data_IF_120297302406
#
_entry.id   IF_120297302406
#
_cell.length_a   1.000
_cell.length_b   1.000
_cell.length_c   1.000
_cell.angle_alpha   90.00
_cell.angle_beta   90.00
_cell.angle_gamma   90.00
#
_symmetry.space_group_name_H-M   'P 1'
#
loop_
_entity.id
_entity.type
_entity.pdbx_description
1 polymer ?
#
# COMPACT_ATOMS: atom_id res chain seq x y z
N UNK A 1 -14.32 5.69 -22.51
CA UNK A 1 -13.17 5.07 -21.28
C UNK A 1 -13.11 3.94 -21.73
N UNK A 2 -11.72 3.26 -22.08
CA UNK A 2 -11.57 1.61 -22.48
C UNK A 2 -11.75 1.10 -20.94
N UNK A 3 -12.47 -0.15 -20.68
CA UNK A 3 -12.33 -0.47 -19.32
C UNK A 3 -11.57 -1.31 -19.19
N UNK A 4 -10.20 -0.55 -18.09
CA UNK A 4 -9.40 -1.43 -17.70
C UNK A 4 -9.67 -2.90 -17.28
N UNK A 5 -8.65 -3.56 -17.71
CA UNK A 5 -8.68 -5.31 -17.20
C UNK A 5 -8.71 -5.52 -15.74
N UNK A 6 -9.82 -6.37 -15.54
CA UNK A 6 -9.67 -6.49 -13.95
C UNK A 6 -8.29 -6.89 -13.33
N UNK A 7 -7.75 -6.23 -12.55
CA UNK A 7 -6.36 -6.73 -11.48
C UNK A 7 -6.83 -6.85 -10.03
N UNK A 8 -6.07 -8.31 -9.96
CA UNK A 8 -6.19 -9.17 -8.81
C UNK A 8 -5.58 -8.02 -7.71
N UNK A 9 -4.82 -7.01 -7.91
CA UNK A 9 -4.25 -6.56 -6.94
C UNK A 9 -4.91 -4.76 -6.62
N UNK A 10 -6.12 -4.15 -7.91
CA UNK A 10 -6.48 -3.10 -7.99
C UNK A 10 -7.98 -3.76 -8.02
N UNK A 11 -8.73 -4.68 -8.18
CA UNK A 11 -10.26 -4.95 -7.87
C UNK A 11 -10.42 -6.58 -6.73
N UNK A 12 -9.16 -6.77 -6.73
CA UNK A 12 -9.47 -8.29 -6.13
C UNK A 12 -9.26 -8.14 -4.00
N UNK A 13 -7.95 -7.35 -4.20
CA UNK A 13 -7.41 -6.98 -3.59
C UNK A 13 -7.57 -5.84 -2.31
N UNK A 14 -8.41 -5.04 -2.25
CA UNK A 14 -8.57 -3.82 -1.47
C UNK A 14 -7.93 -3.50 -0.93
N UNK A 15 -7.32 -2.03 -0.17
CA UNK A 15 -6.43 -1.76 0.54
C UNK A 15 -6.73 -2.20 1.81
N UNK A 16 -5.50 -2.29 2.58
CA UNK A 16 -5.44 -3.03 4.04
C UNK A 16 -6.35 -1.94 5.23
N UNK A 17 -7.65 -2.33 4.73
CA UNK A 17 -8.44 -1.62 6.00
C UNK A 17 -8.75 -2.22 7.00
N UNK A 18 -9.26 -1.74 8.17
CA UNK A 18 -9.78 -2.29 9.68
C UNK A 18 -11.26 -2.97 8.66
N UNK A 19 -11.65 -4.18 8.81
CA UNK A 19 -13.41 -4.47 8.93
C UNK A 19 -14.26 -3.80 9.48
N UNK A 20 -15.17 -4.06 9.47
CA UNK A 20 -16.19 -5.08 8.82
C UNK A 20 -16.31 -5.16 7.42
N UNK A 21 -16.69 -3.53 6.86
CA UNK A 21 -17.29 -3.30 5.81
C UNK A 21 -16.58 -2.23 4.70
N UNK A 22 -16.05 -2.21 3.75
CA UNK A 22 -15.02 -1.55 2.63
C UNK A 22 -15.99 0.07 2.60
N UNK A 23 -17.26 -0.05 2.13
CA UNK A 23 -18.21 1.25 1.30
C UNK A 23 -18.00 1.90 2.92
N UNK A 24 -18.53 1.41 4.10
CA UNK A 24 -18.76 2.25 5.10
C UNK A 24 -17.40 2.19 6.07
N UNK A 25 -16.42 1.54 6.31
CA UNK A 25 -15.32 1.80 6.65
C UNK A 25 -13.93 2.86 6.24
N UNK A 26 -13.84 2.17 5.38
CA UNK A 26 -13.21 2.78 4.20
C UNK A 26 -12.98 3.97 3.32
N UNK A 27 -14.97 4.00 3.28
CA UNK A 27 -15.64 5.19 2.44
C UNK A 27 -15.38 5.90 3.35
N UNK A 28 -16.19 5.83 4.51
CA UNK A 28 -16.06 7.15 5.56
C UNK A 28 -14.54 7.73 5.94
N UNK A 29 -13.73 6.44 5.92
CA UNK A 29 -12.26 7.40 6.36
C UNK A 29 -11.77 7.58 5.28
N UNK A 30 -12.23 7.80 4.32
CA UNK A 30 -11.49 8.62 2.94
C UNK A 30 -12.18 9.82 2.43
N UNK A 31 -13.40 9.92 2.90
CA UNK A 31 -14.31 10.84 2.87
C UNK A 31 -13.75 11.85 4.23
N UNK A 32 -13.15 11.34 5.36
CA UNK A 32 -13.19 12.05 6.23
C UNK A 32 -11.56 12.60 6.18
N UNK A 33 -10.76 12.06 5.51
CA UNK A 33 -9.26 12.10 5.29
C UNK A 33 -9.13 13.41 4.30
N UNK A 34 -10.15 13.56 2.83
CA UNK A 34 -10.14 14.45 1.88
C UNK A 34 -10.44 15.48 2.97
N UNK A 35 -11.17 15.53 3.81
CA UNK A 35 -12.07 16.40 4.70
C UNK A 35 -10.93 17.20 5.24
N UNK A 36 -10.36 16.46 6.09
CA UNK A 36 -9.21 16.70 7.18
C UNK A 36 -7.59 17.10 5.87
N UNK A 37 -7.58 16.85 5.01
CA UNK A 37 -6.27 17.73 4.08
C UNK A 37 -6.72 19.05 3.73
N UNK A 38 -8.52 19.45 3.54
CA UNK A 38 -8.76 20.61 2.96
C UNK A 38 -8.42 21.43 4.12
N UNK A 39 -8.71 21.29 5.49
CA UNK A 39 -8.34 22.17 6.82
C UNK A 39 -6.80 22.38 7.39
N UNK A 40 -6.62 23.34 7.72
CA UNK A 40 -5.31 24.36 8.13
C UNK A 40 -5.38 24.04 9.33
N UNK A 41 -5.62 23.57 10.05
CA UNK A 41 -5.90 23.76 11.47
C UNK A 41 -6.71 22.04 11.85
N UNK A 42 -5.71 21.69 13.47
CA UNK A 42 -6.21 20.55 13.94
C UNK A 42 -7.80 20.65 14.31
N UNK A 43 -8.68 19.66 13.65
CA UNK A 43 -9.46 19.01 14.12
C UNK A 43 -10.09 19.33 15.78
N UNK A 44 -10.60 20.01 16.21
CA UNK A 44 -10.88 19.99 18.01
C UNK A 44 -12.42 19.08 18.12
N UNK A 45 -12.84 19.16 16.92
CA UNK A 45 -14.81 18.70 17.04
C UNK A 45 -15.15 18.67 16.04
N UNK A 46 -15.54 17.45 15.00
CA UNK A 46 -16.80 17.08 14.35
C UNK A 46 -17.65 16.46 14.64
N UNK A 47 -18.76 17.29 13.99
CA UNK A 47 -20.38 16.62 14.19
C UNK A 47 -20.31 15.76 12.52
N UNK A 48 -20.74 14.50 12.85
CA UNK A 48 -20.98 14.00 11.28
C UNK A 48 -22.88 13.45 11.63
N UNK A 49 -23.52 14.01 10.95
CA UNK A 49 -25.09 13.87 10.84
C UNK A 49 -25.27 13.04 9.48
N UNK A 50 -25.86 11.89 9.80
CA UNK A 50 -26.23 11.24 8.61
C UNK A 50 -27.69 11.22 8.33
N UNK A 51 -27.55 11.30 7.12
CA UNK A 51 -29.03 11.13 6.18
C UNK A 51 -29.62 10.16 6.69
N UNK A 52 -31.30 10.21 7.60
CA UNK A 52 -31.30 8.93 8.20
C UNK A 52 -32.39 7.86 7.23
N UNK A 53 -32.46 8.39 5.83
CA UNK A 53 -33.08 7.56 4.41
C UNK A 53 -31.64 6.97 4.07
N UNK A 54 -30.39 7.43 4.31
CA UNK A 54 -29.26 7.04 3.46
C UNK A 54 -28.55 5.71 4.14
N UNK A 55 -27.78 5.00 3.37
CA UNK A 55 -27.19 3.60 3.55
C UNK A 55 -26.58 3.58 5.09
N UNK A 56 -25.68 4.88 5.28
CA UNK A 56 -24.99 4.62 6.69
C UNK A 56 -25.86 5.12 7.92
N UNK A 57 -26.68 5.62 7.67
CA UNK A 57 -27.53 5.98 9.01
C UNK A 57 -27.88 4.41 10.04
N UNK A 58 -28.43 3.60 9.10
CA UNK A 58 -28.94 2.52 10.19
C UNK A 58 -28.10 1.39 10.41
N UNK A 59 -27.04 1.41 10.15
CA UNK A 59 -25.68 0.60 10.17
C UNK A 59 -24.48 1.32 10.47
N UNK A 60 -24.62 2.61 11.37
CA UNK A 60 -23.17 2.79 11.23
C UNK A 60 -22.23 2.55 12.40
N UNK A 61 -22.55 1.97 13.55
CA UNK A 61 -21.88 1.36 14.78
C UNK A 61 -22.06 0.50 14.44
N UNK A 62 -22.52 -0.86 13.23
CA UNK A 62 -22.10 -2.13 13.30
C UNK A 62 -21.31 -2.22 12.28
N UNK A 63 -21.49 -1.45 11.11
CA UNK A 63 -20.56 -1.73 10.13
C UNK A 63 -19.09 -0.22 10.38
N UNK A 64 -18.84 0.02 11.40
CA UNK A 64 -17.75 0.94 11.67
C UNK A 64 -17.48 2.29 11.00
N UNK A 65 -18.95 2.81 10.46
CA UNK A 65 -18.51 4.13 9.95
C UNK A 65 -17.99 5.17 10.41
N UNK A 66 -18.70 5.63 11.32
CA UNK A 66 -18.21 6.06 12.67
C UNK A 66 -16.66 6.27 13.38
N UNK A 67 -16.32 4.96 13.18
CA UNK A 67 -14.81 4.77 13.34
C UNK A 67 -14.06 5.12 11.98
N UNK A 68 -14.16 5.02 10.82
CA UNK A 68 -13.94 5.26 9.95
C UNK A 68 -13.92 7.22 9.39
N UNK A 69 -14.86 7.67 10.17
CA UNK A 69 -14.89 9.07 10.34
C UNK A 69 -13.94 9.21 11.20
N UNK A 70 -13.54 9.34 12.22
CA UNK A 70 -12.66 9.40 13.23
C UNK A 70 -11.56 8.79 12.73
N UNK A 71 -11.05 8.13 12.04
CA UNK A 71 -9.71 7.57 11.86
C UNK A 71 -9.07 8.50 10.57
N UNK A 72 -10.11 8.74 9.78
CA UNK A 72 -9.70 9.61 8.57
C UNK A 72 -9.94 10.98 9.37
N UNK A 73 -10.25 11.82 10.03
CA UNK A 73 -10.13 13.10 10.50
C UNK A 73 -8.98 13.41 11.37
N UNK A 74 -8.74 12.14 11.82
CA UNK A 74 -7.68 11.98 12.66
C UNK A 74 -6.11 11.49 12.13
N UNK A 75 -6.27 11.94 10.60
CA UNK A 75 -4.84 11.50 10.01
C UNK A 75 -4.40 9.99 10.39
N UNK A 76 -4.97 8.97 11.08
CA UNK A 76 -4.25 7.84 11.08
C UNK A 76 -4.34 6.60 9.69
N UNK A 77 -4.64 7.16 8.59
CA UNK A 77 -4.74 6.53 7.47
C UNK A 77 -3.23 6.82 7.00
N UNK A 78 -2.74 8.27 7.00
CA UNK A 78 -1.93 8.15 6.44
C UNK A 78 -0.67 8.50 6.92
N UNK A 79 -1.20 8.34 8.52
CA UNK A 79 0.19 7.95 9.16
C UNK A 79 0.70 6.76 9.41
N UNK A 80 -0.17 5.36 9.33
CA UNK A 80 -0.39 4.36 8.85
C UNK A 80 0.71 4.15 7.80
N UNK A 81 0.24 4.70 6.56
CA UNK A 81 0.98 4.63 5.28
C UNK A 81 2.13 5.04 5.40
N UNK A 82 2.20 6.24 5.91
CA UNK A 82 4.10 6.78 6.16
C UNK A 82 4.70 5.68 6.68
N UNK A 83 4.70 5.43 7.87
CA UNK A 83 5.48 3.83 8.31
C UNK A 83 5.70 2.78 8.06
N UNK A 84 4.58 2.25 6.55
CA UNK A 84 4.74 1.07 5.73
C UNK A 84 5.67 1.49 4.66
N UNK A 85 5.88 2.74 4.41
CA UNK A 85 6.52 3.19 3.43
C UNK A 85 7.99 3.18 3.86
N UNK A 86 7.87 3.79 4.80
CA UNK A 86 9.36 4.15 5.90
C UNK A 86 9.92 2.49 5.76
N UNK A 87 9.20 1.53 6.38
CA UNK A 87 9.81 -0.16 6.42
C UNK A 87 10.19 0.06 5.13
N UNK A 88 9.88 -0.23 3.91
CA UNK A 88 10.79 -0.66 2.78
C UNK A 88 11.45 0.58 1.52
N UNK A 89 11.65 1.45 2.68
CA UNK A 89 12.20 2.49 1.47
C UNK A 89 13.71 1.67 1.35
N UNK A 90 14.22 2.44 -0.08
CA UNK A 90 15.61 1.33 -0.47
C UNK A 90 15.37 -0.04 -0.78
N UNK A 91 14.32 -0.81 -0.75
CA UNK A 91 13.99 -2.00 -1.15
C UNK A 91 14.34 -2.70 -2.31
N UNK A 92 15.31 -3.15 -2.85
CA UNK A 92 16.22 -3.25 -4.27
C UNK A 92 15.40 -3.88 -5.30
N UNK A 93 15.36 -4.05 -6.43
CA UNK A 93 14.27 -4.57 -7.31
C UNK A 93 15.75 -5.67 -7.79
N UNK A 94 14.85 -6.95 -7.63
CA UNK A 94 16.39 -7.75 -7.47
C UNK A 94 15.57 -9.60 -7.97
N UNK A 95 15.31 -9.75 -8.94
CA UNK A 95 14.23 -10.60 -9.38
C UNK A 95 15.32 -11.89 -9.92
N UNK A 96 14.99 -13.10 -9.01
CA UNK A 96 15.84 -14.39 -9.36
C UNK A 96 15.64 -14.79 -10.85
N UNK A 97 16.19 -15.16 -12.00
CA UNK A 97 16.32 -15.22 -12.97
C UNK A 97 15.42 -14.08 -13.88
N UNK A 98 15.74 -13.33 -13.34
CA UNK A 98 15.06 -11.80 -14.65
C UNK A 98 12.94 -12.71 -14.31
N UNK A 99 12.48 -12.94 -13.47
CA UNK A 99 11.43 -13.26 -13.32
C UNK A 99 10.62 -12.72 -12.10
N UNK A 100 9.45 -12.02 -12.34
CA UNK A 100 8.14 -12.03 -11.57
C UNK A 100 7.96 -13.37 -10.60
N UNK A 101 8.52 -13.68 -10.25
CA UNK A 101 8.17 -14.64 -9.49
C UNK A 101 8.82 -14.65 -7.66
N UNK A 102 10.22 -15.06 -8.05
CA UNK A 102 11.33 -14.91 -6.45
C UNK A 102 11.79 -13.71 -6.58
N UNK A 103 12.13 -13.06 -5.62
CA UNK A 103 11.86 -12.87 -4.43
C UNK A 103 10.27 -11.82 -4.67
N UNK A 104 9.61 -12.17 -5.73
CA UNK A 104 8.58 -10.81 -5.70
C UNK A 104 7.27 -11.21 -5.26
N UNK A 105 6.63 -12.59 -5.29
CA UNK A 105 5.73 -12.95 -4.23
C UNK A 105 6.25 -13.25 -3.04
N UNK A 106 7.46 -12.94 -2.04
CA UNK A 106 7.44 -13.40 -0.70
C UNK A 106 8.05 -11.48 -0.44
N UNK A 107 7.95 -10.75 -1.36
CA UNK A 107 7.87 -8.80 -1.00
C UNK A 107 6.35 -8.54 -0.92
N UNK A 108 5.40 -9.14 -1.78
CA UNK A 108 4.06 -8.77 -1.89
C UNK A 108 3.37 -9.69 -0.30
N UNK A 109 3.58 -10.70 0.18
CA UNK A 109 3.52 -11.10 1.66
C UNK A 109 3.99 -10.56 2.32
N UNK A 110 5.53 -9.70 2.70
CA UNK A 110 5.85 -8.46 3.52
C UNK A 110 5.53 -7.70 3.45
N UNK A 111 5.12 -7.05 1.96
CA UNK A 111 4.40 -5.65 2.03
C UNK A 111 2.42 -5.93 2.68
N UNK A 112 1.95 -6.77 2.35
CA UNK A 112 0.73 -7.29 3.23
C UNK A 112 0.57 -7.03 4.67
N UNK A 113 2.02 -8.03 5.37
CA UNK A 113 1.97 -8.23 6.91
C UNK A 113 2.77 -6.92 7.22
N UNK A 114 3.37 -5.99 6.80
CA UNK A 114 3.39 -4.78 6.79
C UNK A 114 2.55 -3.50 6.83
N UNK A 115 1.60 -3.49 6.08
CA UNK A 115 0.33 -2.93 6.29
C UNK A 115 -0.05 -3.06 7.00
N UNK A 116 -0.69 -4.33 7.59
CA UNK A 116 -1.41 -4.59 8.83
C UNK A 116 -0.41 -4.16 10.19
N UNK A 117 0.71 -4.64 10.23
CA UNK A 117 1.52 -4.06 11.25
C UNK A 117 1.36 -2.79 11.33
N UNK A 118 2.00 -1.45 10.67
CA UNK A 118 1.71 -0.57 10.37
C UNK A 118 0.63 0.41 11.02
N UNK A 119 -0.58 0.15 10.83
CA UNK A 119 -2.01 0.16 11.29
C UNK A 119 -2.15 -0.38 12.08
N UNK A 120 -1.75 -1.37 12.97
CA UNK A 120 -2.32 -1.94 14.51
C UNK A 120 -0.96 -0.79 15.28
N UNK A 121 0.03 -0.37 15.05
CA UNK A 121 1.15 0.33 15.39
C UNK A 121 0.95 1.97 15.55
N UNK A 122 -0.04 2.37 15.12
CA UNK A 122 -0.62 3.51 14.69
C UNK A 122 -2.16 3.43 15.69
N UNK A 123 -2.81 2.73 15.38
CA UNK A 123 -3.84 2.50 16.37
C UNK A 123 -3.70 2.19 17.91
N UNK A 124 -2.23 1.68 17.77
CA UNK A 124 -1.39 1.94 19.37
C UNK A 124 -1.20 3.16 19.75
N UNK A 125 -1.45 4.10 19.07
CA UNK A 125 -0.93 5.81 19.28
C UNK A 125 0.79 5.76 18.89
N UNK A 126 1.52 4.47 18.11
CA UNK A 126 3.07 5.20 17.59
C UNK A 126 3.00 6.21 16.83
N UNK A 127 4.07 6.78 16.96
CA UNK A 127 4.42 8.10 16.35
C UNK A 127 4.85 7.31 14.79
N UNK A 128 4.63 8.14 13.47
CA UNK A 128 5.09 7.82 12.09
C UNK A 128 6.62 8.70 12.30
N UNK A 129 7.19 8.83 13.43
CA UNK A 129 8.31 10.19 12.96
C UNK A 129 8.54 10.94 12.07
N UNK A 130 7.73 10.64 10.66
CA UNK A 130 8.43 11.01 8.91
C UNK A 130 6.91 11.36 8.51
N UNK A 131 6.25 12.40 8.13
CA UNK A 131 5.48 12.27 7.48
C UNK A 131 5.31 11.88 5.91
N UNK A 132 4.06 11.61 5.77
CA UNK A 132 3.60 10.63 4.61
C UNK A 132 4.03 11.24 2.97
N UNK A 133 3.67 12.60 3.36
CA UNK A 133 4.55 13.33 1.88
C UNK A 133 6.23 13.86 2.21
N UNK A 134 6.76 13.66 2.93
CA UNK A 134 8.26 13.44 2.80
C UNK A 134 8.75 12.15 2.70
N UNK A 135 8.07 11.32 3.65
CA UNK A 135 8.70 9.82 2.78
C UNK A 135 8.48 9.85 1.56
N UNK A 136 7.18 10.30 0.78
CA UNK A 136 7.03 10.21 -0.37
C UNK A 136 8.08 10.70 -1.58
N UNK A 137 8.61 12.08 -0.88
CA UNK A 137 9.78 12.73 -1.30
C UNK A 137 10.82 11.93 -1.52
N UNK A 138 11.19 11.42 -0.38
CA UNK A 138 12.15 10.69 0.13
C UNK A 138 12.40 9.64 -1.33
N UNK A 139 11.61 8.50 -0.87
CA UNK A 139 11.65 7.35 -1.43
C UNK A 139 11.80 7.63 -3.13
N UNK A 140 11.19 8.93 -3.91
CA UNK A 140 11.26 9.54 -4.82
C UNK A 140 12.78 9.88 -5.17
N UNK A 141 13.37 10.48 -4.95
CA UNK A 141 14.53 10.91 -4.99
C UNK A 141 15.56 9.76 -5.05
N UNK A 142 15.03 8.85 -3.93
CA UNK A 142 16.15 7.76 -4.15
C UNK A 142 16.03 6.86 -5.21
N UNK A 143 14.59 6.69 -5.91
CA UNK A 143 14.16 5.60 -7.12
C UNK A 143 14.88 6.60 -8.43
N UNK A 144 14.64 8.01 -8.36
CA UNK A 144 15.83 8.74 -9.41
C UNK A 144 17.11 8.36 -9.42
N UNK A 145 17.52 8.17 -8.37
CA UNK A 145 19.02 8.22 -7.91
C UNK A 145 19.31 6.69 -7.99
N UNK A 146 18.69 5.67 -7.96
CA UNK A 146 18.80 4.40 -7.95
C UNK A 146 19.79 3.88 -9.07
N UNK A 147 21.29 3.34 -8.95
CA UNK A 147 22.14 2.62 -9.91
C UNK A 147 21.73 1.24 -10.17
N UNK A 148 22.09 1.01 -12.05
CA UNK A 148 21.44 0.15 -12.39
C UNK A 148 21.61 -1.26 -11.82
N UNK A 149 23.13 -1.41 -10.92
CA UNK A 149 23.28 -2.39 -9.94
C UNK A 149 22.08 -2.68 -9.22
N UNK A 150 21.62 -1.74 -8.79
CA UNK A 150 20.31 -1.80 -7.76
C UNK A 150 18.71 -2.10 -8.39
N UNK A 151 18.48 -1.98 -9.66
CA UNK A 151 17.40 -2.04 -10.58
C UNK A 151 17.60 -3.55 -11.13
N UNK A 152 15.98 -4.20 -11.22
CA UNK A 152 15.36 -5.80 -11.78
C UNK A 152 16.65 -6.55 -11.88
N UNK A 153 16.69 -6.79 -13.16
CA UNK A 153 17.79 -7.64 -14.01
C UNK A 153 18.97 -7.61 -13.86
N UNK A 154 19.54 -6.26 -13.19
CA UNK A 154 21.13 -5.93 -13.49
C UNK A 154 20.97 -5.65 -11.32
N UNK A 155 20.54 -6.36 -11.12
CA UNK A 155 20.24 -5.99 -9.34
C UNK A 155 20.57 -7.96 -8.50
N UNK A 156 20.76 -7.29 -7.39
CA UNK A 156 21.32 -8.37 -6.65
C UNK A 156 20.90 -9.85 -6.60
N UNK A 157 20.21 -10.17 -6.38
CA UNK A 157 20.07 -11.68 -6.02
C UNK A 157 19.98 -11.98 -7.92
N UNK A 158 19.20 -11.67 -8.69
CA UNK A 158 19.43 -11.52 -10.01
C UNK A 158 20.49 -12.07 -10.77
N UNK A 159 21.47 -11.43 -10.00
CA UNK A 159 22.93 -11.42 -10.69
C UNK A 159 23.51 -13.22 -10.16
N UNK A 160 23.52 -13.88 -9.19
CA UNK A 160 23.91 -15.06 -8.35
C UNK A 160 23.70 -16.10 -9.47
N UNK A 161 24.69 -17.06 -9.45
CA UNK A 161 25.05 -17.89 -10.12
C UNK A 161 23.52 -19.13 -10.33
N UNK A 162 23.22 -18.91 -8.84
CA UNK A 162 21.70 -20.23 -9.07
C UNK A 162 20.40 -19.03 -9.76
N UNK A 163 20.91 -17.81 -9.44
CA UNK A 163 19.48 -17.44 -10.54
C UNK A 163 19.80 -17.46 -12.20
N UNK A 164 20.90 -17.57 -12.53
CA UNK A 164 21.54 -17.28 -13.38
C UNK A 164 21.14 -18.97 -14.54
N UNK A 165 21.29 -19.82 -13.55
CA UNK A 165 20.88 -21.46 -13.57
C UNK A 165 19.75 -21.47 -14.12
N UNK A 166 18.54 -20.84 -12.91
CA UNK A 166 17.12 -21.02 -13.07
C UNK A 166 16.93 -20.84 -14.32
N UNK A 167 17.49 -19.11 -14.36
CA UNK A 167 17.22 -18.33 -15.82
C UNK A 167 16.76 -19.50 -17.11
N UNK A 168 18.19 -20.12 -17.20
CA UNK A 168 18.47 -21.09 -18.15
C UNK A 168 17.78 -22.29 -18.42
N UNK A 169 17.77 -22.97 -17.29
CA UNK A 169 16.57 -23.95 -17.24
C UNK A 169 15.29 -23.71 -17.24
N UNK A 170 14.83 -22.22 -17.02
CA UNK A 170 13.43 -22.13 -17.72
C UNK A 170 12.88 -21.76 -19.13
N UNK A 171 13.90 -20.69 -19.24
CA UNK A 171 14.40 -21.05 -20.96
C UNK A 171 14.47 -22.15 -21.80
N UNK A 172 14.77 -22.77 -21.31
CA UNK A 172 14.75 -24.21 -21.88
C UNK A 172 13.95 -25.00 -21.71
N UNK A 173 12.81 -24.58 -20.95
CA UNK A 173 11.79 -24.86 -20.48
C UNK A 173 10.27 -24.15 -21.52
N UNK A 174 10.57 -23.17 -21.37
CA UNK A 174 9.85 -22.14 -22.71
C UNK A 174 10.68 -21.22 -23.56
N UNK A 175 10.87 -22.43 -24.37
CA UNK A 175 11.84 -21.83 -26.01
C UNK A 175 10.87 -21.05 -26.61
N UNK A 176 10.84 -19.58 -26.74
CA UNK A 176 10.40 -18.29 -27.33
C UNK A 176 9.49 -17.51 -27.18
N UNK A 177 9.15 -17.05 -25.59
CA UNK A 177 9.12 -15.80 -25.03
C UNK A 177 10.62 -15.24 -25.14
N UNK A 178 10.70 -14.58 -26.25
CA UNK A 178 11.75 -13.26 -26.36
C UNK A 178 11.82 -12.47 -24.94
N UNK A 179 12.28 -12.00 -23.93
CA UNK A 179 12.29 -11.15 -23.37
C UNK A 179 11.07 -9.80 -23.30
N UNK A 180 10.06 -9.87 -23.52
CA UNK A 180 9.52 -8.80 -23.21
C UNK A 180 9.68 -7.86 -21.82
#
# INVERSE_FOLDING_TARGET
MEKLPCSIFNDVLGPVMRGPSSSHVAGAARIASMIRQSLDAPVKKAIVDFDVNGALAASHTGHGTDMGFASGLLNMELDAASVGLQNITGLACDPVGNRVEWPCLGKNIMGGSNALASANMILAGYDKVIPLDETIGAIYEIGLSLPLELRCTFGGLGKTKTAREILKRSDAHFPGEEAR
#
